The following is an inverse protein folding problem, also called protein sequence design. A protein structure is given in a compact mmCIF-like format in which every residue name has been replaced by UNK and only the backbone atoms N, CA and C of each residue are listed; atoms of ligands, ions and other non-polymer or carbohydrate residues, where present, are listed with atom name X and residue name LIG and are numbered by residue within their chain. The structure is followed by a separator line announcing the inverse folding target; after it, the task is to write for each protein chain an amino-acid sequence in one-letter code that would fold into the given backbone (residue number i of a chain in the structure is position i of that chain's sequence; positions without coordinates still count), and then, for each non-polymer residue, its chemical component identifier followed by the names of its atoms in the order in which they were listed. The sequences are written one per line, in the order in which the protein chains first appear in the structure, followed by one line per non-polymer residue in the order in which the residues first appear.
data_IF_441613239579
#
_entry.id   IF_441613239579
#
_cell.length_a   1.000
_cell.length_b   1.000
_cell.length_c   1.000
_cell.angle_alpha   90.00
_cell.angle_beta   90.00
_cell.angle_gamma   90.00
#
_symmetry.space_group_name_H-M   'P 1'
#
loop_
_entity.id
_entity.type
_entity.pdbx_description
1 polymer ?
#
# COMPACT_ATOMS: atom_id res chain seq x y z
N UNK A 1 -8.08 10.25 -0.01
CA UNK A 1 -8.11 9.73 -1.64
C UNK A 1 -7.51 8.24 -1.25
N UNK A 2 -7.77 7.29 -1.60
CA UNK A 2 -7.33 5.86 -1.54
C UNK A 2 -6.62 4.92 -2.56
N UNK A 3 -5.90 3.92 -2.27
CA UNK A 3 -5.14 2.98 -3.43
C UNK A 3 -5.99 1.93 -3.09
N UNK A 4 -6.16 0.82 -3.96
CA UNK A 4 -6.28 -0.20 -4.59
C UNK A 4 -5.99 -1.07 -5.34
N UNK A 5 -6.01 -2.48 -5.40
CA UNK A 5 -6.37 -3.27 -6.66
C UNK A 5 -7.80 -3.97 -7.05
N UNK A 6 -7.87 -4.31 -7.65
CA UNK A 6 -9.04 -5.41 -8.06
C UNK A 6 -9.41 -5.95 -6.56
N UNK A 7 -10.92 -6.39 -6.52
CA UNK A 7 -11.57 -7.01 -5.37
C UNK A 7 -11.26 -8.91 -5.15
N UNK A 8 -10.60 -9.27 -6.31
CA UNK A 8 -9.90 -10.12 -6.39
C UNK A 8 -8.69 -10.61 -5.75
N UNK A 9 -7.94 -9.62 -5.35
CA UNK A 9 -6.55 -9.17 -4.52
C UNK A 9 -6.69 -8.46 -3.30
N UNK A 10 -7.40 -7.51 -3.34
CA UNK A 10 -7.65 -6.38 -2.20
C UNK A 10 -8.91 -6.20 -1.79
N UNK A 11 -9.08 -6.15 -0.55
CA UNK A 11 -10.83 -6.20 -0.27
C UNK A 11 -11.51 -5.07 0.56
N UNK A 12 -10.79 -5.00 1.30
CA UNK A 12 -10.88 -3.23 2.25
C UNK A 12 -11.51 -2.19 1.41
N UNK A 13 -11.88 -2.35 0.62
CA UNK A 13 -12.57 -0.90 -0.09
C UNK A 13 -13.89 -0.89 -0.22
N UNK A 14 -14.61 -2.03 -0.04
CA UNK A 14 -15.86 -2.80 -0.34
C UNK A 14 -16.42 -2.27 1.34
N UNK A 15 -16.07 -2.35 2.23
CA UNK A 15 -15.67 -2.20 3.86
C UNK A 15 -15.56 -0.31 3.96
N UNK A 16 -14.67 -0.16 3.63
CA UNK A 16 -14.08 1.44 3.80
C UNK A 16 -15.36 2.02 3.49
N UNK A 17 -15.05 1.94 2.14
CA UNK A 17 -16.34 2.99 0.90
C UNK A 17 -17.50 3.63 1.55
N UNK A 18 -18.11 2.27 1.69
CA UNK A 18 -19.65 3.06 2.66
C UNK A 18 -19.20 3.35 4.13
N UNK A 19 -18.30 3.07 4.83
CA UNK A 19 -18.19 3.52 5.73
C UNK A 19 -17.86 4.73 6.30
N UNK A 20 -16.78 5.47 5.10
CA UNK A 20 -16.19 6.57 4.87
C UNK A 20 -17.63 7.46 4.45
N UNK A 21 -18.28 7.17 3.48
CA UNK A 21 -19.62 8.00 3.05
C UNK A 21 -20.11 8.58 4.29
N UNK A 22 -20.51 7.41 4.82
CA UNK A 22 -21.32 7.95 5.74
C UNK A 22 -21.24 8.58 7.24
N UNK A 23 -19.71 9.03 7.22
CA UNK A 23 -18.70 9.86 8.00
C UNK A 23 -18.58 11.35 7.16
N UNK A 24 -19.12 11.26 5.90
CA UNK A 24 -19.38 12.76 5.52
C UNK A 24 -18.07 12.70 4.46
N UNK A 25 -17.40 11.94 3.97
CA UNK A 25 -16.20 11.73 3.29
C UNK A 25 -16.83 11.39 1.86
N UNK A 26 -15.97 12.22 0.89
CA UNK A 26 -15.84 11.80 -0.71
C UNK A 26 -15.17 11.15 -0.90
N UNK A 27 -15.20 9.60 -1.64
CA UNK A 27 -13.72 8.21 -1.57
C UNK A 27 -13.40 8.36 -2.97
N UNK A 28 -12.56 8.73 -3.48
CA UNK A 28 -11.67 8.42 -4.60
C UNK A 28 -10.79 7.56 -4.69
N UNK A 29 -11.41 6.52 -4.95
CA UNK A 29 -10.36 5.19 -5.33
C UNK A 29 -9.32 5.06 -6.48
N UNK A 30 -8.25 4.64 -6.61
CA UNK A 30 -6.93 4.97 -7.38
C UNK A 30 -6.27 3.66 -7.78
N UNK A 31 -6.51 3.37 -8.81
CA UNK A 31 -5.95 1.63 -9.43
C UNK A 31 -4.45 1.73 -9.32
N UNK A 32 -4.13 1.02 -8.51
CA UNK A 32 -2.59 0.82 -8.28
C UNK A 32 -1.36 0.64 -9.69
N UNK A 33 -1.78 0.56 -10.96
CA UNK A 33 -1.46 0.27 -11.98
C UNK A 33 -0.43 1.24 -12.46
N UNK A 34 0.34 1.77 -11.97
CA UNK A 34 1.66 2.82 -12.09
C UNK A 34 0.85 4.00 -12.68
N UNK A 35 -0.62 4.20 -13.46
CA UNK A 35 -1.33 5.27 -13.24
C UNK A 35 -2.25 6.27 -12.78
N UNK A 36 -2.86 4.82 -11.85
CA UNK A 36 -3.09 5.53 -10.75
C UNK A 36 -2.59 6.11 -9.34
N UNK A 37 -1.59 5.39 -9.28
CA UNK A 37 -0.76 5.82 -8.61
C UNK A 37 0.39 7.47 -9.14
N UNK A 38 0.14 7.60 -10.27
CA UNK A 38 0.92 8.87 -10.37
C UNK A 38 -0.48 9.91 -10.27
N UNK A 39 -1.50 9.90 -10.84
CA UNK A 39 -2.67 10.67 -10.37
C UNK A 39 -2.92 10.81 -9.21
N UNK A 40 -2.86 9.84 -8.51
CA UNK A 40 -3.55 9.93 -6.50
C UNK A 40 -1.83 10.86 -6.28
N UNK A 41 -0.75 10.48 -6.26
CA UNK A 41 0.44 11.41 -6.11
C UNK A 41 0.63 13.03 -6.32
N UNK A 42 0.11 12.98 -7.84
CA UNK A 42 -0.17 14.31 -8.51
C UNK A 42 -1.08 15.34 -7.65
N UNK A 43 -2.25 14.32 -7.34
CA UNK A 43 -3.59 15.19 -6.67
C UNK A 43 -3.42 15.37 -5.00
N UNK A 44 -2.27 14.66 -4.70
CA UNK A 44 -1.80 14.83 -3.06
C UNK A 44 -1.24 15.64 -2.89
N UNK A 45 0.41 15.89 -4.50
CA UNK A 45 0.75 17.27 -4.66
C UNK A 45 0.00 18.88 -4.68
N UNK A 46 -1.15 18.75 -4.83
CA UNK A 46 -2.25 19.92 -4.89
C UNK A 46 -2.56 19.91 -3.69
N UNK A 47 -2.54 19.01 -2.88
CA UNK A 47 -3.06 19.59 -1.45
C UNK A 47 -5.02 19.00 -1.65
N UNK A 48 -5.28 18.44 -2.23
CA UNK A 48 -6.56 18.13 -3.20
C UNK A 48 -7.20 16.80 -1.87
N UNK A 49 -6.43 16.33 -1.32
CA UNK A 49 -7.19 15.38 0.08
C UNK A 49 -7.08 15.70 1.21
N UNK A 50 -7.89 15.98 2.16
CA UNK A 50 -8.62 15.58 3.51
C UNK A 50 -7.05 14.69 4.13
N UNK A 51 -7.05 13.50 3.85
CA UNK A 51 -6.36 12.93 4.15
C UNK A 51 -6.63 11.18 3.26
N UNK A 52 -5.28 10.96 2.79
CA UNK A 52 -4.94 9.56 2.35
C UNK A 52 -4.78 8.15 2.96
N UNK A 53 -5.46 6.78 2.22
CA UNK A 53 -5.48 5.74 2.75
C UNK A 53 -4.75 4.86 1.64
N UNK A 54 -3.45 5.14 2.14
CA UNK A 54 -2.83 4.50 0.74
C UNK A 54 -1.91 3.06 1.13
N UNK A 55 -3.27 1.87 0.93
CA UNK A 55 -2.80 0.82 0.87
C UNK A 55 -2.27 0.04 0.33
N UNK A 56 -1.97 -0.10 -1.36
CA UNK A 56 -1.49 -0.44 -2.46
C UNK A 56 -0.35 0.47 -2.64
N UNK A 57 0.61 0.18 -2.40
CA UNK A 57 2.02 0.71 -2.58
C UNK A 57 3.05 -0.21 -3.13
N UNK A 58 2.53 -1.22 -3.90
CA UNK A 58 3.33 -2.39 -5.02
C UNK A 58 4.35 -1.31 -5.97
N UNK A 59 3.49 -0.21 -6.38
CA UNK A 59 4.40 0.50 -7.17
C UNK A 59 5.21 1.43 -6.84
N UNK A 60 6.00 0.69 -5.42
CA UNK A 60 7.52 1.61 -4.84
C UNK A 60 8.11 0.17 -5.28
N UNK A 61 7.87 -1.42 -5.02
CA UNK A 61 8.73 -2.49 -5.55
C UNK A 61 8.36 -2.08 -7.47
N UNK A 62 7.37 -1.87 -7.89
CA UNK A 62 7.46 -1.63 -9.48
C UNK A 62 8.46 -0.97 -9.50
N UNK A 63 9.00 0.56 -9.53
CA UNK A 63 9.83 1.76 -9.42
C UNK A 63 11.41 1.28 -9.16
N UNK A 64 11.63 0.28 -8.47
CA UNK A 64 12.69 0.24 -7.51
C UNK A 64 13.04 -1.17 -8.79
N UNK A 65 12.11 -2.17 -8.73
CA UNK A 65 12.85 -3.14 -9.50
C UNK A 65 13.20 -2.56 -11.32
N UNK A 66 12.79 -1.55 -11.47
CA UNK A 66 12.50 -0.99 -12.85
C UNK A 66 11.56 -1.74 -13.89
N UNK A 67 10.35 -1.84 -13.01
CA UNK A 67 9.07 -2.11 -14.08
C UNK A 67 8.62 -1.12 -14.84
N UNK A 68 7.81 -1.21 -16.02
CA UNK A 68 6.85 -0.07 -16.73
C UNK A 68 6.20 0.10 -16.08
N UNK A 69 5.00 -0.68 -15.36
CA UNK A 69 4.52 -0.28 -14.41
C UNK A 69 4.33 0.44 -13.53
N UNK A 70 4.98 1.43 -13.38
CA UNK A 70 5.42 2.25 -12.14
C UNK A 70 4.73 3.72 -11.82
N UNK A 71 4.74 3.78 -10.50
CA UNK A 71 4.20 5.41 -10.57
C UNK A 71 5.13 6.68 -10.44
N UNK A 72 6.64 5.70 -10.47
CA UNK A 72 7.84 6.69 -10.58
C UNK A 72 8.32 7.26 -9.16
N UNK A 73 9.47 7.45 -9.15
CA UNK A 73 10.16 8.58 -8.07
C UNK A 73 8.98 8.69 -6.26
N UNK A 74 8.09 9.21 -6.93
CA UNK A 74 7.65 9.92 -5.63
C UNK A 74 6.59 9.03 -5.02
N UNK A 75 5.78 8.03 -5.75
CA UNK A 75 5.38 7.34 -5.21
C UNK A 75 5.12 6.81 -3.30
N UNK A 76 4.23 7.27 -2.80
CA UNK A 76 4.15 7.12 -1.35
C UNK A 76 5.05 8.54 -0.67
N UNK A 77 5.10 10.11 -1.64
CA UNK A 77 6.04 10.86 -0.97
C UNK A 77 4.97 12.07 -0.65
N UNK A 78 4.01 12.25 -1.86
CA UNK A 78 3.88 13.85 -1.95
C UNK A 78 2.70 14.42 -0.73
N UNK A 79 1.80 13.05 -0.29
CA UNK A 79 0.91 13.68 0.61
C UNK A 79 2.27 13.76 1.72
N UNK A 80 2.86 13.34 2.28
CA UNK A 80 3.51 13.37 3.53
C UNK A 80 4.46 14.91 3.26
N UNK A 81 4.28 15.12 2.19
CA UNK A 81 5.63 16.10 1.98
C UNK A 81 4.64 17.41 2.08
N UNK A 82 3.31 17.46 1.71
CA UNK A 82 2.57 18.74 1.67
C UNK A 82 1.49 18.31 2.98
N UNK A 83 1.79 17.75 4.16
CA UNK A 83 1.58 17.68 5.64
C UNK A 83 0.22 16.74 6.03
N UNK A 84 -0.31 16.08 4.62
CA UNK A 84 -1.23 15.53 4.43
C UNK A 84 -1.37 13.93 5.38
N UNK A 85 -2.30 14.11 6.05
CA UNK A 85 -2.97 12.84 7.07
C UNK A 85 -2.69 11.43 6.28
N UNK A 86 -1.95 11.03 6.88
CA UNK A 86 -1.58 9.35 5.66
C UNK A 86 -2.12 7.90 6.55
N UNK A 87 -2.77 7.71 6.34
CA UNK A 87 -3.01 6.20 6.48
C UNK A 87 -2.50 5.29 5.83
N UNK A 88 -1.49 4.33 5.87
CA UNK A 88 -0.72 3.47 5.17
C UNK A 88 -0.66 2.06 5.69
N UNK A 89 -0.51 1.22 4.72
CA UNK A 89 -0.42 -0.26 4.74
C UNK A 89 0.60 -0.79 3.61
N UNK A 90 0.14 -2.08 3.28
CA UNK A 90 1.23 -2.97 2.48
C UNK A 90 0.98 -4.09 1.83
N UNK A 91 -0.05 -3.12 0.87
CA UNK A 91 -0.74 -3.94 -0.43
C UNK A 91 0.47 -4.69 -1.32
N UNK A 92 0.00 -6.00 -1.40
CA UNK A 92 0.92 -6.37 -2.43
C UNK A 92 2.56 -5.89 -2.29
N UNK A 93 3.19 -6.25 -1.56
CA UNK A 93 4.76 -5.59 -0.85
C UNK A 93 5.87 -6.64 -1.58
N UNK A 94 5.11 -7.90 -1.88
CA UNK A 94 6.09 -8.85 -2.00
C UNK A 94 5.23 -9.01 -4.06
N UNK A 95 4.93 -8.11 -4.16
CA UNK A 95 4.81 -7.91 -5.94
C UNK A 95 5.78 -7.27 -6.52
N UNK A 96 6.07 -7.97 -7.90
CA UNK A 96 6.28 -6.46 -8.91
C UNK A 96 5.45 -6.98 -10.30
N UNK A 97 4.76 -5.79 -10.83
CA UNK A 97 4.10 -5.94 -12.03
C UNK A 97 4.46 -5.87 -12.88
N UNK A 98 4.76 -6.88 -13.99
CA UNK A 98 5.44 -6.42 -15.61
C UNK A 98 4.78 -6.18 -16.52
N UNK A 99 4.91 -6.16 -17.21
CA UNK A 99 4.19 -6.42 -19.13
C UNK A 99 4.04 -7.11 -19.35
N UNK A 100 2.33 -7.89 -19.40
CA UNK A 100 2.80 -9.22 -19.40
C UNK A 100 2.80 -10.35 -20.94
N UNK A 101 2.70 -9.04 -22.02
CA UNK A 101 3.08 -9.59 -23.77
C UNK A 101 5.20 -9.05 -23.75
N UNK A 102 5.29 -8.90 -22.94
CA UNK A 102 7.18 -8.67 -23.03
C UNK A 102 7.50 -10.07 -22.59
N UNK A 103 8.41 -9.98 -22.90
CA UNK A 103 9.57 -10.90 -22.17
C UNK A 103 9.93 -11.11 -20.95
N UNK A 104 9.36 -11.37 -19.24
CA UNK A 104 10.00 -11.33 -18.17
C UNK A 104 11.77 -11.40 -18.36
N UNK A 105 12.45 -10.13 -17.89
CA UNK A 105 13.25 -9.95 -17.06
C UNK A 105 14.17 -10.69 -16.83
N UNK A 106 15.60 -10.92 -17.13
CA UNK A 106 16.47 -12.39 -16.77
C UNK A 106 16.31 -12.37 -15.15
N UNK A 107 16.82 -11.21 -14.30
CA UNK A 107 16.36 -11.18 -12.75
C UNK A 107 15.04 -12.02 -12.31
N UNK A 108 13.82 -12.21 -12.78
CA UNK A 108 12.46 -12.62 -12.41
C UNK A 108 12.11 -13.92 -13.45
N UNK A 109 12.68 -14.64 -14.12
CA UNK A 109 12.50 -15.72 -14.79
C UNK A 109 12.53 -17.05 -14.18
N UNK A 110 12.95 -17.17 -13.17
CA UNK A 110 13.21 -18.29 -12.39
C UNK A 110 12.09 -18.01 -11.59
N UNK A 111 11.56 -16.91 -11.07
CA UNK A 111 10.76 -16.52 -9.35
C UNK A 111 8.72 -17.00 -9.77
N UNK A 112 8.33 -17.60 -8.76
CA UNK A 112 6.82 -17.13 -9.14
C UNK A 112 6.87 -16.58 -9.90
N UNK A 113 5.25 -16.57 -10.35
CA UNK A 113 4.26 -15.56 -11.29
C UNK A 113 3.49 -15.84 -11.26
N UNK A 114 2.35 -14.69 -11.43
CA UNK A 114 0.92 -15.08 -11.61
C UNK A 114 0.25 -13.86 -12.37
N UNK A 115 -0.52 -14.38 -13.37
CA UNK A 115 -0.85 -13.73 -14.98
C UNK A 115 -2.37 -13.11 -13.75
N UNK A 116 -2.16 -12.17 -13.97
CA UNK A 116 -3.44 -10.91 -13.29
C UNK A 116 -4.13 -10.52 -14.67
N UNK A 117 -3.73 -10.57 -15.70
CA UNK A 117 -4.76 -10.24 -16.89
C UNK A 117 -3.35 -10.65 -18.29
N UNK A 118 -4.18 -10.00 -19.27
CA UNK A 118 -3.30 -10.36 -20.76
C UNK A 118 -2.73 -9.24 -20.80
N UNK A 119 -2.31 -8.63 -19.56
CA UNK A 119 -1.65 -6.75 -20.21
C UNK A 119 -0.51 -7.07 -18.67
N UNK A 120 -0.98 -7.85 -17.98
CA UNK A 120 -0.26 -7.69 -16.34
C UNK A 120 -0.02 -8.93 -15.75
N UNK A 121 1.30 -9.61 -15.85
CA UNK A 121 1.93 -10.44 -15.00
C UNK A 121 2.45 -10.13 -13.23
N UNK A 122 2.47 -10.71 -12.41
CA UNK A 122 3.33 -9.97 -11.12
C UNK A 122 3.95 -11.15 -10.90
N UNK A 123 5.37 -10.99 -10.42
CA UNK A 123 6.22 -11.68 -10.58
C UNK A 123 6.55 -11.12 -8.71
N UNK A 124 6.99 -12.64 -8.02
CA UNK A 124 7.22 -12.84 -6.57
C UNK A 124 8.64 -12.40 -6.28
N UNK A 125 8.45 -11.34 -5.52
CA UNK A 125 10.01 -10.61 -5.13
C UNK A 125 10.45 -11.96 -3.59
N UNK A 126 11.96 -12.51 -3.89
CA UNK A 126 12.53 -13.22 -2.45
C UNK A 126 12.44 -11.99 -0.95
N UNK A 127 12.86 -13.07 -0.26
CA UNK A 127 13.28 -12.01 0.89
C UNK A 127 14.38 -11.02 1.28
N UNK A 128 15.28 -11.36 0.48
CA UNK A 128 16.04 -10.26 0.27
C UNK A 128 15.66 -8.67 -0.55
N UNK A 129 14.35 -8.90 -1.79
CA UNK A 129 14.35 -7.61 -2.35
C UNK A 129 13.01 -6.84 -1.56
N UNK A 130 11.87 -7.88 -0.79
CA UNK A 130 11.16 -7.60 0.26
C UNK A 130 11.93 -6.75 1.45
N UNK A 131 13.15 -7.05 1.69
CA UNK A 131 13.60 -6.08 2.40
C UNK A 131 13.99 -4.65 1.89
N UNK A 132 14.11 -4.58 0.90
CA UNK A 132 14.40 -3.38 -0.05
C UNK A 132 13.19 -2.62 0.13
N UNK A 133 11.99 -3.29 -0.49
CA UNK A 133 11.15 -3.23 -0.28
C UNK A 133 10.28 -1.70 0.88
N UNK A 134 10.48 -2.81 2.05
CA UNK A 134 10.52 -2.28 3.39
C UNK A 134 11.00 -0.95 3.73
N UNK A 135 12.52 -0.84 3.13
CA UNK A 135 13.38 0.15 3.18
C UNK A 135 12.75 1.08 2.82
N UNK A 136 12.62 1.28 1.88
CA UNK A 136 12.46 1.56 0.20
C UNK A 136 10.89 2.57 1.20
N UNK A 137 10.02 2.20 1.21
CA UNK A 137 8.35 2.41 2.12
C UNK A 137 8.63 3.31 3.39
N UNK A 138 9.85 2.92 4.43
CA UNK A 138 9.90 3.36 5.36
C UNK A 138 10.90 4.60 5.15
N UNK A 139 11.77 4.65 4.34
CA UNK A 139 12.30 5.98 3.80
C UNK A 139 11.59 7.11 3.37
N UNK A 140 10.35 6.64 2.56
CA UNK A 140 9.39 7.48 1.92
C UNK A 140 8.85 8.21 2.98
N UNK A 141 8.23 7.77 3.82
CA UNK A 141 7.68 8.18 4.87
C UNK A 141 8.48 8.72 6.15
N UNK A 142 9.52 8.81 6.16
CA UNK A 142 10.28 9.03 6.85
C UNK A 142 10.50 10.88 6.62
N UNK A 143 9.76 11.37 5.38
CA UNK A 143 9.88 12.40 4.59
C UNK A 143 8.69 13.41 4.74
N UNK A 144 7.74 12.64 5.40
CA UNK A 144 6.54 13.09 5.68
C UNK A 144 6.58 13.99 6.93
N UNK A 145 5.40 15.41 6.66
CA UNK A 145 5.53 16.51 7.74
C UNK A 145 4.31 16.38 7.98
N UNK A 146 3.61 15.68 7.71
CA UNK A 146 2.05 15.50 8.21
C UNK A 146 2.45 14.02 9.33
N UNK A 147 1.20 14.08 10.10
CA UNK A 147 0.82 12.89 10.98
C UNK A 147 0.76 11.51 9.60
N UNK A 148 1.36 10.68 10.18
CA UNK A 148 1.83 9.04 9.63
C UNK A 148 1.42 7.65 10.57
N UNK A 149 0.19 7.17 10.03
CA UNK A 149 0.05 5.93 10.84
C UNK A 149 0.21 5.15 9.70
N UNK A 150 1.37 3.61 9.54
CA UNK A 150 1.43 2.71 9.02
C UNK A 150 0.81 1.40 10.02
N UNK A 151 -0.03 0.71 8.96
CA UNK A 151 -1.15 -0.17 9.40
C UNK A 151 -0.38 -1.47 9.34
N UNK A 152 -0.11 -2.42 10.05
CA UNK A 152 0.94 -3.65 8.96
C UNK A 152 0.25 -4.64 9.75
N UNK A 153 -0.52 -5.08 8.96
CA UNK A 153 -1.38 -6.84 8.85
C UNK A 153 -0.30 -7.87 8.89
N UNK A 154 -0.20 -8.64 10.08
CA UNK A 154 0.85 -9.77 10.52
C UNK A 154 0.50 -10.85 9.66
N UNK A 155 -0.58 -11.16 8.68
CA UNK A 155 -1.39 -12.76 8.29
C UNK A 155 -1.36 -11.98 7.06
N UNK A 156 -0.53 -11.30 6.28
CA UNK A 156 -0.47 -11.30 4.61
C UNK A 156 -1.10 -9.66 4.17
N UNK A 157 -0.55 -9.39 2.72
CA UNK A 157 -0.18 -8.27 2.18
C UNK A 157 -1.58 -8.35 1.38
N UNK A 158 -1.78 -9.51 0.29
CA UNK A 158 -2.89 -9.46 -0.84
C UNK A 158 -3.66 -11.06 -0.39
N UNK A 159 -4.84 -11.48 -1.39
CA UNK A 159 -5.69 -12.44 -1.57
C UNK A 159 -4.39 -13.63 -1.76
N UNK A 160 -3.38 -13.30 -2.51
CA UNK A 160 -2.79 -14.80 -2.56
C UNK A 160 -1.63 -15.16 -1.95
N UNK A 161 -1.33 -14.44 -1.08
CA UNK A 161 -0.21 -14.46 0.22
C UNK A 161 -0.81 -14.97 1.03
N UNK A 162 -1.84 -14.99 1.50
CA UNK A 162 -2.94 -15.59 3.05
C UNK A 162 -2.11 -16.76 2.80
N UNK A 163 -2.06 -17.85 4.18
CA UNK A 163 -1.81 -19.08 4.38
C UNK A 163 -2.79 -19.92 3.65
N UNK A 164 -2.14 -20.56 3.13
CA UNK A 164 -2.50 -22.06 2.09
C UNK A 164 -3.17 -21.57 0.51
N UNK A 165 -2.76 -20.24 0.28
CA UNK A 165 -2.76 -19.62 -1.32
C UNK A 165 -1.70 -19.93 -1.96
N UNK A 166 -1.59 -20.17 -2.76
CA UNK A 166 -0.59 -20.18 -3.86
C UNK A 166 0.76 -19.60 -4.00
N UNK A 167 0.84 -17.84 -3.56
CA UNK A 167 1.94 -17.49 -2.89
C UNK A 167 1.75 -16.94 -1.59
N UNK A 168 1.72 -17.83 -0.73
CA UNK A 168 1.42 -18.34 0.43
C UNK A 168 3.51 -18.21 0.94
N UNK A 169 3.63 -17.28 1.86
CA UNK A 169 5.44 -16.76 1.91
C UNK A 169 5.50 -16.79 3.10
N UNK A 170 5.60 -17.32 4.32
CA UNK A 170 5.49 -17.02 5.96
C UNK A 170 6.74 -16.34 6.29
N UNK A 171 8.43 -16.79 4.99
CA UNK A 171 9.45 -16.93 5.78
C UNK A 171 9.91 -15.49 5.01
N UNK A 172 8.89 -15.18 3.37
CA UNK A 172 9.25 -13.65 3.51
C UNK A 172 8.28 -12.51 3.88
N UNK A 173 7.24 -13.06 3.88
CA UNK A 173 6.25 -12.02 4.88
C UNK A 173 7.10 -11.68 6.45
N UNK A 174 7.75 -12.60 7.01
CA UNK A 174 8.58 -12.33 8.34
C UNK A 174 9.75 -11.37 8.54
N UNK A 175 10.28 -11.82 7.24
CA UNK A 175 11.43 -11.06 6.48
C UNK A 175 11.26 -9.45 6.38
N UNK A 176 9.84 -9.25 5.57
CA UNK A 176 9.35 -7.96 5.29
C UNK A 176 8.85 -7.02 6.72
N UNK A 177 8.33 -8.14 7.55
CA UNK A 177 7.75 -7.10 8.65
C UNK A 177 8.82 -7.25 9.52
N UNK A 178 9.69 -7.46 9.56
CA UNK A 178 10.98 -7.32 10.35
C UNK A 178 11.70 -6.36 10.13
N UNK A 179 11.97 -6.10 8.74
CA UNK A 179 12.49 -4.96 8.35
C UNK A 179 11.42 -4.14 8.34
N UNK A 180 10.37 -3.72 7.93
CA UNK A 180 9.39 -2.34 8.67
C UNK A 180 10.13 -2.11 10.35
N UNK A 181 9.78 -3.23 10.96
CA UNK A 181 10.19 -2.92 12.35
C UNK A 181 11.51 -2.46 12.70
N UNK A 182 12.49 -2.86 11.93
CA UNK A 182 14.15 -2.41 12.18
C UNK A 182 13.86 -0.92 11.25
N UNK A 183 13.40 -0.70 10.67
CA UNK A 183 13.67 0.79 9.52
C UNK A 183 12.14 1.81 9.97
N UNK A 184 11.40 1.23 10.39
CA UNK A 184 10.16 2.45 10.83
C UNK A 184 10.85 3.89 11.21
N UNK A 185 10.57 4.84 10.90
CA UNK A 185 10.95 6.15 11.18
C UNK A 185 9.98 6.31 12.40
N UNK A 186 10.80 7.40 13.18
CA UNK A 186 10.25 7.53 13.86
C UNK A 186 8.67 8.28 14.52
N UNK A 187 9.21 9.43 13.19
CA UNK A 187 7.77 10.17 12.59
C UNK A 187 6.43 9.19 12.23
N UNK A 188 6.46 7.91 12.29
CA UNK A 188 5.26 7.26 11.69
C UNK A 188 4.63 6.13 13.17
N UNK A 189 3.56 6.17 13.25
CA UNK A 189 2.98 5.32 14.34
C UNK A 189 2.56 3.93 13.49
N UNK A 190 3.70 3.59 14.07
CA UNK A 190 3.33 1.88 13.65
C UNK A 190 2.24 0.94 14.49
N UNK A 191 1.48 0.50 13.43
CA UNK A 191 -0.04 -0.17 14.34
C UNK A 191 0.46 -1.68 13.73
N UNK A 192 1.03 -2.49 14.94
CA UNK A 192 0.75 -3.78 13.93
C UNK A 192 -0.28 -4.33 14.40
N UNK A 193 -0.91 -5.68 13.49
CA UNK A 193 -2.30 -5.95 13.93
C UNK A 193 -2.20 -7.32 12.88
N UNK A 194 -3.06 -8.11 14.08
CA UNK A 194 -2.57 -9.46 13.98
C UNK A 194 -4.30 -10.37 12.97
N UNK A 195 -3.91 -9.51 11.88
CA UNK A 195 -4.70 -9.78 10.76
C UNK A 195 -3.94 -9.85 9.35
N UNK A 196 -5.34 -10.32 8.47
CA UNK A 196 -5.06 -10.30 7.08
C UNK A 196 -5.55 -8.87 6.48
N UNK A 197 -4.64 -8.04 5.50
CA UNK A 197 -5.24 -6.81 4.75
C UNK A 197 -6.74 -7.05 4.59
N UNK A 198 -7.59 -8.24 3.68
CA UNK A 198 -8.65 -8.32 3.54
C UNK A 198 -9.52 -8.57 4.69
N UNK A 199 -9.01 -9.21 5.76
CA UNK A 199 -10.34 -9.23 7.18
C UNK A 199 -10.72 -7.96 7.21
N UNK A 200 -11.57 -8.14 8.19
CA UNK A 200 -12.55 -6.71 8.03
C UNK A 200 -12.18 -6.15 9.75
N UNK A 201 -11.33 -6.77 10.18
CA UNK A 201 -10.01 -6.02 11.84
C UNK A 201 -9.51 -5.32 11.05
N UNK A 202 -9.12 -5.31 9.39
CA UNK A 202 -7.90 -4.61 8.94
C UNK A 202 -8.69 -3.19 8.59
N UNK A 203 -10.04 -2.81 8.10
CA UNK A 203 -10.73 -2.09 8.04
C UNK A 203 -11.50 -1.19 9.30
N UNK A 204 -11.69 -2.18 10.02
CA UNK A 204 -11.87 -1.52 11.38
C UNK A 204 -11.27 -1.12 11.73
N UNK A 205 -9.60 -1.20 11.68
CA UNK A 205 -8.65 -0.34 12.56
C UNK A 205 -8.06 0.37 12.13
N UNK A 206 -8.46 0.83 10.33
CA UNK A 206 -8.06 1.63 9.50
C UNK A 206 -9.58 3.35 10.35
N UNK A 207 -10.49 2.87 10.14
CA UNK A 207 -11.79 3.65 10.45
C UNK A 207 -11.71 3.93 12.29
N UNK A 208 -10.98 3.22 13.27
CA UNK A 208 -10.89 3.73 14.45
C UNK A 208 -9.53 5.11 14.08
N UNK A 209 -9.36 5.04 13.28
CA UNK A 209 -7.95 5.93 13.26
C UNK A 209 -8.24 6.84 12.94
N UNK A 210 -8.98 6.87 11.55
CA UNK A 210 -9.74 8.13 11.11
C UNK A 210 -10.93 8.55 12.12
N UNK A 211 -11.61 8.23 12.61
CA UNK A 211 -12.17 8.45 13.78
C UNK A 211 -11.86 9.08 15.06
N UNK A 212 -10.49 8.79 15.48
CA UNK A 212 -9.48 9.24 15.97
C UNK A 212 -8.85 10.93 15.73
N UNK A 213 -8.43 11.01 13.97
CA UNK A 213 -8.21 12.44 13.34
C UNK A 213 -9.30 13.18 13.82
N UNK A 214 -10.36 12.90 13.26
CA UNK A 214 -11.17 13.77 12.97
C UNK A 214 -11.58 14.05 14.77
N UNK A 215 -11.72 13.24 15.71
CA UNK A 215 -11.69 13.92 17.53
C UNK A 215 -10.79 14.58 17.52
N UNK A 216 -9.44 14.54 17.10
CA UNK A 216 -8.60 15.28 17.70
C UNK A 216 -8.47 16.38 16.90
N UNK A 217 -9.31 16.73 15.64
CA UNK A 217 -8.64 17.66 14.70
C UNK A 217 -7.85 17.44 13.83
N UNK A 218 -7.13 16.68 13.70
CA UNK A 218 -6.03 16.21 12.75
C UNK A 218 -6.56 16.38 10.99
N UNK A 219 -7.46 15.70 10.87
CA UNK A 219 -8.12 15.60 9.91
C UNK A 219 -9.90 16.87 10.04
N UNK A 220 -9.82 17.83 9.68
CA UNK A 220 -10.96 18.86 9.09
C UNK A 220 -11.81 18.68 8.85
N UNK A 221 -12.86 18.29 9.15
CA UNK A 221 -14.42 18.25 8.18
C UNK A 221 -14.87 19.65 7.95
N UNK A 222 -14.88 19.95 6.55
CA UNK A 222 -15.57 21.05 6.12
C UNK A 222 -17.27 21.28 6.62
N UNK A 223 -17.29 22.27 7.55
CA UNK A 223 -18.23 22.74 7.74
C UNK A 223 -19.84 22.53 6.58
#
# INVERSE_FOLDING_TARGET
GMTSFGKTVLRYMTHLKPALEERGFEVAIFHATGMGGRAFEALAAEGAFAAVMDFAPQEVGNHLFGSAITAGADRMSNAGRAGIPQLVSIGCHDLVDLVGWQDVPERFKARPAHAHNRLLTSVVLDGAEREMVAQAICGKLGEAKGPVTLVLPLKGGNEWDRNGAPLADPQGLARFVAAIRAHCPGNVNLVELDAHINDVAFSDKALEILDRWTADGTITMAR
#
